data_IF_436097959086
#
_entry.id   IF_436097959086
#
_cell.length_a   1.000
_cell.length_b   1.000
_cell.length_c   1.000
_cell.angle_alpha   90.00
_cell.angle_beta   90.00
_cell.angle_gamma   90.00
#
_symmetry.space_group_name_H-M   'P 1'
#
loop_
_entity.id
_entity.type
_entity.pdbx_description
1 polymer ?
#
# COMPACT_ATOMS: atom_id res chain seq x y z
N UNK A 1 -29.29 46.82 20.23
CA UNK A 1 -30.46 45.42 20.25
C UNK A 1 -30.34 44.62 19.29
N UNK A 2 -29.96 43.58 18.71
CA UNK A 2 -29.76 43.00 17.72
C UNK A 2 -30.76 42.95 16.34
N UNK A 3 -30.29 42.25 15.29
CA UNK A 3 -30.09 41.20 15.52
C UNK A 3 -28.61 40.53 14.79
N UNK A 4 -27.91 39.37 14.96
CA UNK A 4 -27.58 38.90 13.97
C UNK A 4 -27.56 37.80 12.78
N UNK A 5 -27.15 38.29 11.76
CA UNK A 5 -27.07 36.47 10.85
C UNK A 5 -26.56 36.88 9.96
N UNK A 6 -25.21 36.89 9.29
CA UNK A 6 -24.46 35.42 9.27
C UNK A 6 -24.87 34.75 7.75
N UNK A 7 -24.37 34.80 6.64
CA UNK A 7 -24.05 33.96 6.08
C UNK A 7 -22.39 34.18 5.13
N UNK A 8 -21.30 33.80 5.70
CA UNK A 8 -20.26 33.62 5.08
C UNK A 8 -20.33 32.10 4.21
N UNK A 9 -19.56 31.56 3.77
CA UNK A 9 -18.91 30.23 3.47
C UNK A 9 -19.65 29.60 2.11
N UNK A 10 -19.38 30.40 1.26
CA UNK A 10 -19.26 28.72 -0.02
C UNK A 10 -18.13 29.02 -0.35
N UNK A 11 -16.92 28.43 0.74
CA UNK A 11 -15.44 27.58 -0.56
C UNK A 11 -15.44 26.22 0.01
N UNK A 12 -16.20 25.76 -1.20
CA UNK A 12 -16.17 24.48 -1.36
C UNK A 12 -14.95 24.07 -1.58
N UNK A 13 -14.60 23.14 -0.68
CA UNK A 13 -13.32 22.32 0.11
C UNK A 13 -13.45 21.29 -1.19
N UNK A 14 -12.79 21.43 -2.40
CA UNK A 14 -12.17 19.89 -2.96
C UNK A 14 -10.93 19.73 -1.90
N UNK A 15 -11.67 18.99 -0.83
CA UNK A 15 -10.92 17.72 -0.54
C UNK A 15 -10.78 16.82 -0.88
N UNK A 16 -9.84 16.64 -2.18
CA UNK A 16 -9.44 15.72 -2.90
C UNK A 16 -8.63 14.83 -1.67
N UNK A 17 -9.09 13.62 -1.69
CA UNK A 17 -8.59 12.65 -0.60
C UNK A 17 -6.88 12.42 -1.03
N UNK A 18 -6.33 13.26 0.13
CA UNK A 18 -4.90 13.15 -0.67
C UNK A 18 -4.67 11.68 0.12
N UNK A 19 -4.52 10.69 -0.92
CA UNK A 19 -3.84 9.29 -0.77
C UNK A 19 -2.60 9.44 -0.06
N UNK A 20 -2.40 9.46 1.33
CA UNK A 20 -0.99 9.63 1.70
C UNK A 20 -0.26 8.07 1.38
N UNK A 21 0.33 8.11 0.32
CA UNK A 21 1.43 6.85 0.30
C UNK A 21 2.58 7.79 0.61
N UNK A 22 2.97 6.77 1.63
CA UNK A 22 4.46 6.97 2.62
C UNK A 22 5.14 5.92 1.72
N UNK A 23 5.91 6.23 0.78
CA UNK A 23 6.82 5.23 0.05
C UNK A 23 8.05 4.99 1.04
N UNK A 24 8.30 3.48 1.22
CA UNK A 24 9.40 3.20 2.51
C UNK A 24 10.60 2.72 1.21
N UNK A 25 11.54 3.09 1.84
CA UNK A 25 12.95 2.73 1.62
C UNK A 25 13.07 1.17 1.84
N UNK A 26 13.92 0.00 1.30
CA UNK A 26 13.98 -0.86 2.33
C UNK A 26 15.66 -1.20 1.38
N UNK A 27 17.03 -1.01 2.31
CA UNK A 27 18.09 -0.88 1.92
C UNK A 27 18.98 -1.67 2.41
N UNK A 28 18.67 -2.95 3.67
CA UNK A 28 19.59 -3.55 3.76
C UNK A 28 18.50 -5.23 3.77
N UNK A 29 19.60 -5.63 2.81
CA UNK A 29 19.75 -7.15 2.53
C UNK A 29 18.95 -7.86 3.67
N UNK A 30 18.15 -9.19 3.20
CA UNK A 30 17.82 -10.09 4.62
C UNK A 30 17.31 -9.67 5.89
N UNK A 31 16.81 -8.03 5.56
CA UNK A 31 16.18 -7.69 7.04
C UNK A 31 14.61 -7.73 6.66
N UNK A 32 13.78 -7.95 7.07
CA UNK A 32 12.38 -8.04 7.23
C UNK A 32 12.19 -6.44 7.74
N UNK A 33 10.74 -5.34 6.51
CA UNK A 33 10.41 -4.29 7.05
C UNK A 33 9.05 -4.52 7.16
N UNK A 34 8.50 -3.89 8.30
CA UNK A 34 6.81 -3.99 8.13
C UNK A 34 6.37 -2.71 7.32
N UNK A 35 5.33 -3.18 7.03
CA UNK A 35 4.51 -1.88 6.21
C UNK A 35 3.19 -1.98 6.78
N UNK A 36 2.81 -0.99 7.25
CA UNK A 36 1.26 -1.02 7.94
C UNK A 36 0.41 -0.48 6.66
N UNK A 37 -0.84 -1.54 6.32
CA UNK A 37 -2.08 -1.19 5.91
C UNK A 37 -3.45 -1.77 6.29
N UNK A 38 -3.94 -0.31 6.20
CA UNK A 38 -5.39 -0.85 7.03
C UNK A 38 -5.27 -1.20 8.43
N UNK A 39 -5.75 -1.93 8.87
CA UNK A 39 -5.95 -2.33 10.27
C UNK A 39 -4.71 -3.54 10.22
N UNK A 40 -3.77 -4.13 9.05
CA UNK A 40 -3.02 -5.33 8.94
C UNK A 40 -1.63 -4.59 8.65
N UNK A 41 -0.87 -5.87 9.05
CA UNK A 41 0.93 -5.61 8.62
C UNK A 41 1.23 -6.53 7.27
N UNK A 42 1.79 -5.95 6.51
CA UNK A 42 3.01 -6.92 5.78
C UNK A 42 4.42 -7.11 6.18
N UNK A 43 5.25 -7.69 5.99
CA UNK A 43 6.75 -7.88 5.98
C UNK A 43 6.84 -8.18 4.44
N UNK A 44 7.84 -7.22 4.42
CA UNK A 44 8.86 -7.47 2.93
C UNK A 44 10.31 -7.45 3.42
N UNK A 45 11.03 -8.38 2.90
CA UNK A 45 12.29 -8.32 2.38
C UNK A 45 13.06 -8.80 0.97
N UNK A 46 14.24 -8.87 0.68
CA UNK A 46 14.66 -9.22 -0.37
C UNK A 46 16.45 -9.72 -0.28
N UNK A 47 16.33 -10.54 -0.77
CA UNK A 47 17.89 -11.19 -1.01
C UNK A 47 18.23 -10.79 -2.49
N UNK A 48 19.55 -10.18 -2.19
CA UNK A 48 20.77 -9.91 -3.36
C UNK A 48 20.83 -10.73 -4.35
N UNK A 49 20.69 -10.78 -5.52
CA UNK A 49 21.42 -11.63 -6.90
C UNK A 49 21.47 -10.63 -8.09
N UNK A 50 22.81 -11.64 -8.95
CA UNK A 50 23.42 -10.94 -9.87
C UNK A 50 22.95 -9.90 -10.53
N UNK A 51 21.60 -10.54 -11.06
CA UNK A 51 20.99 -9.78 -12.11
C UNK A 51 19.59 -9.09 -11.60
N UNK A 52 19.17 -9.53 -10.86
CA UNK A 52 18.03 -9.44 -9.84
C UNK A 52 17.44 -9.58 -8.62
N UNK A 53 16.80 -8.83 -7.86
CA UNK A 53 16.50 -9.25 -6.51
C UNK A 53 15.56 -10.01 -6.10
N UNK A 54 15.74 -10.75 -5.39
CA UNK A 54 14.80 -11.65 -4.71
C UNK A 54 13.65 -11.26 -4.00
N UNK A 55 12.82 -11.07 -3.80
CA UNK A 55 11.63 -10.15 -3.26
C UNK A 55 10.78 -10.83 -2.46
N UNK A 56 10.82 -11.06 -1.16
CA UNK A 56 9.67 -11.78 -0.61
C UNK A 56 8.44 -10.54 0.32
N UNK A 57 6.92 -10.98 -0.07
CA UNK A 57 6.24 -10.03 0.75
C UNK A 57 5.45 -11.23 1.33
N UNK A 58 4.77 -11.21 2.45
CA UNK A 58 3.91 -11.72 3.58
C UNK A 58 3.17 -11.06 4.18
N UNK A 59 2.05 -11.46 4.08
CA UNK A 59 1.01 -10.96 4.93
C UNK A 59 0.31 -11.71 5.20
N UNK A 60 -1.07 -11.75 6.68
CA UNK A 60 -1.91 -12.76 6.85
C UNK A 60 -3.25 -11.68 6.31
N UNK A 61 -4.00 -12.46 5.98
CA UNK A 61 -5.89 -12.93 5.21
C UNK A 61 -6.62 -13.53 5.86
N UNK A 62 -7.93 -13.16 6.40
CA UNK A 62 -9.18 -13.68 6.80
C UNK A 62 -9.17 -13.17 8.60
N UNK A 63 -9.60 -13.81 9.48
CA UNK A 63 -10.02 -13.09 10.65
C UNK A 63 -9.02 -13.92 11.42
N UNK A 64 -8.92 -13.43 12.96
CA UNK A 64 -8.08 -13.85 13.81
C UNK A 64 -7.83 -15.77 13.66
N UNK A 65 -9.40 -15.91 13.68
CA UNK A 65 -9.74 -17.31 14.31
C UNK A 65 -9.28 -18.38 12.74
N UNK A 66 -9.55 -17.92 11.79
CA UNK A 66 -9.15 -18.55 10.59
C UNK A 66 -8.32 -17.93 9.20
N UNK A 67 -6.88 -17.20 10.02
CA UNK A 67 -5.65 -16.83 9.15
C UNK A 67 -4.72 -17.44 8.74
N UNK A 68 -4.68 -17.11 7.49
CA UNK A 68 -4.06 -17.32 6.82
C UNK A 68 -2.59 -16.67 6.63
N UNK A 69 -1.49 -17.02 6.59
CA UNK A 69 -0.23 -16.25 5.88
C UNK A 69 -0.16 -16.95 4.93
N UNK A 70 -0.31 -15.52 3.97
CA UNK A 70 0.13 -15.32 2.32
C UNK A 70 1.76 -15.32 2.26
N UNK A 71 2.26 -15.77 1.41
CA UNK A 71 3.77 -15.33 0.59
C UNK A 71 3.84 -15.41 -0.19
N UNK A 72 4.24 -14.40 -0.92
CA UNK A 72 4.44 -14.11 -2.92
C UNK A 72 5.89 -13.51 -2.61
N UNK A 73 6.68 -14.58 -3.64
CA UNK A 73 8.04 -14.78 -3.95
C UNK A 73 8.27 -13.88 -5.53
N UNK A 74 9.20 -13.52 -5.64
CA UNK A 74 9.40 -12.35 -7.11
C UNK A 74 10.61 -12.24 -7.03
N UNK A 75 10.97 -11.76 -8.70
CA UNK A 75 12.17 -11.60 -8.98
C UNK A 75 12.56 -10.01 -9.30
N UNK A 76 13.30 -8.75 -8.96
CA UNK A 76 12.75 -7.37 -9.71
C UNK A 76 14.25 -7.70 -10.00
N UNK A 77 14.12 -7.05 -11.52
CA UNK A 77 15.54 -6.63 -12.12
C UNK A 77 15.44 -5.02 -11.71
N UNK A 78 16.84 -4.19 -12.30
CA UNK A 78 16.80 -2.86 -11.86
C UNK A 78 15.95 -2.10 -12.73
N UNK A 79 14.89 -1.11 -12.07
CA UNK A 79 13.72 -0.70 -12.52
C UNK A 79 12.64 -1.04 -12.66
N UNK A 80 12.45 -2.48 -12.33
CA UNK A 80 11.00 -3.43 -12.21
C UNK A 80 10.57 -2.78 -11.34
N UNK A 81 9.15 -2.99 -11.44
CA UNK A 81 8.39 -2.79 -10.52
C UNK A 81 7.39 -4.04 -10.45
N UNK A 82 6.30 -4.54 -9.70
CA UNK A 82 5.72 -5.56 -9.20
C UNK A 82 4.57 -5.12 -8.20
N UNK A 83 2.66 -5.20 -8.54
CA UNK A 83 2.42 -4.38 -7.44
C UNK A 83 1.20 -6.02 -7.44
N UNK A 84 0.51 -5.79 -6.04
CA UNK A 84 0.16 -6.71 -5.42
C UNK A 84 -1.22 -6.30 -4.71
N UNK A 85 -2.58 -6.20 -5.44
CA UNK A 85 -3.70 -5.75 -5.03
C UNK A 85 -4.21 -6.77 -3.69
N UNK A 86 -4.56 -6.69 -2.59
CA UNK A 86 -4.99 -7.44 -1.32
C UNK A 86 -6.69 -6.67 -1.36
N UNK A 87 -7.19 -7.65 -1.50
CA UNK A 87 -8.56 -7.63 -1.28
C UNK A 87 -9.40 -6.68 -2.24
N UNK A 88 -10.62 -6.56 -2.76
CA UNK A 88 -11.28 -6.07 -3.54
C UNK A 88 -12.57 -6.44 -4.74
N UNK A 89 -13.35 -7.68 -4.18
CA UNK A 89 -14.11 -8.13 -5.07
C UNK A 89 -15.39 -8.47 -4.70
N UNK A 90 -16.69 -7.70 -4.05
CA UNK A 90 -17.76 -7.76 -3.21
C UNK A 90 -18.34 -6.42 -3.26
N UNK A 91 -19.52 -6.67 -1.96
CA UNK A 91 -20.08 -5.52 -1.50
C UNK A 91 -19.33 -4.81 -0.98
N UNK A 92 -18.46 -5.37 0.42
CA UNK A 92 -18.01 -4.40 1.05
C UNK A 92 -16.23 -4.67 0.96
N UNK A 93 -15.61 -4.38 0.16
CA UNK A 93 -13.89 -4.77 0.22
C UNK A 93 -13.22 -3.21 -0.15
N UNK A 94 -12.71 -2.25 0.79
CA UNK A 94 -11.43 -2.14 0.94
C UNK A 94 -10.33 -3.14 0.04
N UNK A 95 -9.45 -2.39 -0.58
CA UNK A 95 -8.02 -2.70 -1.09
C UNK A 95 -7.36 -2.25 -0.79
N UNK A 96 -6.04 -2.43 -1.19
CA UNK A 96 -4.60 -1.83 -0.61
C UNK A 96 -4.18 -2.60 -1.70
N UNK A 97 -3.63 -1.54 -2.72
CA UNK A 97 -1.91 -1.86 -3.62
C UNK A 97 -0.68 -1.78 -2.94
N UNK A 98 -0.08 -3.10 -2.66
CA UNK A 98 1.33 -2.62 -2.04
C UNK A 98 2.41 -2.72 -3.42
N UNK A 99 2.91 -1.59 -3.83
CA UNK A 99 4.01 -1.86 -4.89
C UNK A 99 5.30 -1.41 -4.40
N UNK A 100 6.28 -2.36 -5.42
CA UNK A 100 7.04 -2.53 -4.81
C UNK A 100 8.42 -2.17 -5.86
N UNK A 101 9.46 -1.66 -5.98
CA UNK A 101 10.17 -1.22 -7.55
C UNK A 101 11.53 -1.15 -6.56
N UNK A 102 12.19 -2.07 -7.53
CA UNK A 102 14.11 -2.15 -7.41
C UNK A 102 14.37 -0.83 -8.15
N UNK A 103 15.32 0.64 -7.45
CA UNK A 103 16.00 1.22 -7.96
C UNK A 103 17.28 1.27 -7.41
N UNK A 104 17.95 0.48 -8.08
CA UNK A 104 19.79 0.41 -8.02
C UNK A 104 19.99 -0.86 -7.03
N UNK A 105 20.40 -0.30 -5.82
CA UNK A 105 21.09 -1.27 -4.72
C UNK A 105 19.65 -1.34 -3.74
N UNK A 106 18.78 -0.84 -4.03
CA UNK A 106 17.15 -0.93 -2.55
C UNK A 106 16.15 -1.02 -3.64
N UNK A 107 15.31 -1.45 -2.59
CA UNK A 107 13.45 -1.54 -2.86
C UNK A 107 12.99 0.04 -2.23
N UNK A 108 12.22 0.33 -3.10
CA UNK A 108 11.33 1.27 -2.76
C UNK A 108 9.51 0.45 -2.75
N UNK A 109 8.88 0.59 -1.72
CA UNK A 109 7.55 -0.17 -1.32
C UNK A 109 7.08 0.95 -1.25
N UNK A 110 5.89 1.33 -1.50
CA UNK A 110 4.63 2.14 -1.56
C UNK A 110 3.11 1.42 -1.26
N UNK A 111 2.21 1.65 -0.52
CA UNK A 111 1.05 1.33 0.17
C UNK A 111 -0.11 2.03 0.08
N UNK A 112 -1.18 1.57 -1.21
CA UNK A 112 -2.05 2.58 -1.20
C UNK A 112 -3.24 2.43 -0.55
N UNK A 113 -3.84 2.57 0.38
CA UNK A 113 -5.29 1.73 0.85
C UNK A 113 -6.64 2.47 0.08
N UNK A 114 -7.29 2.13 -0.85
CA UNK A 114 -8.73 2.45 -0.89
C UNK A 114 -10.06 1.98 -0.48
N UNK A 115 -10.84 3.12 -0.23
CA UNK A 115 -12.37 2.96 0.63
C UNK A 115 -13.33 2.11 -0.21
N UNK A 116 -13.27 2.26 -1.61
CA UNK A 116 -14.27 1.40 -2.49
C UNK A 116 -14.24 0.80 -3.60
N UNK A 117 -14.54 -0.01 -4.24
CA UNK A 117 -14.05 -0.79 -5.56
C UNK A 117 -13.80 -0.23 -7.25
N UNK A 118 -14.89 0.90 -7.10
CA UNK A 118 -14.77 1.69 -7.83
C UNK A 118 -13.23 2.45 -8.40
N UNK A 119 -12.57 2.57 -7.06
CA UNK A 119 -11.53 3.42 -6.99
C UNK A 119 -9.95 2.17 -7.33
N UNK A 120 -10.28 1.04 -6.72
CA UNK A 120 -9.17 0.20 -7.03
C UNK A 120 -8.46 0.11 -8.03
N UNK A 121 -8.98 0.65 -9.47
CA UNK A 121 -8.25 0.30 -10.86
C UNK A 121 -7.32 2.13 -10.81
N UNK A 122 -7.56 3.19 -9.62
CA UNK A 122 -7.20 3.98 -10.05
C UNK A 122 -5.84 3.65 -8.54
N UNK A 123 -5.65 3.04 -8.45
CA UNK A 123 -5.41 3.31 -6.45
C UNK A 123 -3.78 2.94 -6.80
N UNK A 124 -3.19 3.85 -8.05
CA UNK A 124 -1.72 3.87 -8.00
C UNK A 124 -1.43 5.32 -8.23
#
# INVERSE_FOLDING_TARGET
MNYLRALLAVTLYFSTPIAISEEILIDTPMAATTLQFADRYASIFYMEGEESYKVILAFSTGQEENEQLVRQSLYLADGQSYQLSIGGYGADQKATTIKMKRENEYILADVVTCDSREKIANCI
#
